data_IF_965704496514
#
_entry.id   IF_965704496514
#
_cell.length_a   1.000
_cell.length_b   1.000
_cell.length_c   1.000
_cell.angle_alpha   90.00
_cell.angle_beta   90.00
_cell.angle_gamma   90.00
#
_symmetry.space_group_name_H-M   'P 1'
#
loop_
_entity.id
_entity.type
_entity.pdbx_description
1 polymer ?
#
# COMPACT_ATOMS: atom_id res chain seq x y z
N UNK A 1 5.78 -14.61 51.99
CA UNK A 1 4.77 -13.27 51.89
C UNK A 1 5.14 -12.07 51.33
N UNK A 2 6.73 -12.00 51.64
CA UNK A 2 7.19 -10.90 51.07
C UNK A 2 7.25 -10.87 49.75
N UNK A 3 7.13 -11.91 49.05
CA UNK A 3 7.43 -11.75 47.67
C UNK A 3 5.93 -10.81 46.52
N UNK A 4 5.05 -11.60 47.07
CA UNK A 4 3.92 -11.40 46.40
C UNK A 4 3.56 -9.84 46.71
N UNK A 5 3.92 -9.31 47.90
CA UNK A 5 3.82 -7.62 48.17
C UNK A 5 5.16 -6.79 47.32
N UNK A 6 6.01 -7.56 47.12
CA UNK A 6 6.76 -6.73 46.05
C UNK A 6 6.20 -6.66 44.54
N UNK A 7 5.47 -7.65 44.37
CA UNK A 7 5.49 -7.82 43.13
C UNK A 7 4.38 -6.88 42.72
N UNK A 8 3.07 -7.01 44.02
CA UNK A 8 1.66 -5.86 43.76
C UNK A 8 2.76 -4.40 43.49
N UNK A 9 3.55 -4.43 44.55
CA UNK A 9 3.83 -2.84 44.61
C UNK A 9 4.77 -2.38 43.27
N UNK A 10 4.94 -3.27 42.29
CA UNK A 10 6.23 -2.77 41.36
C UNK A 10 4.49 -2.95 39.95
N UNK A 11 3.86 -4.00 40.23
CA UNK A 11 2.70 -3.89 39.28
C UNK A 11 1.98 -2.77 39.45
N UNK A 12 1.75 -1.70 40.44
CA UNK A 12 1.00 -0.76 40.82
C UNK A 12 2.02 0.45 40.48
N UNK A 13 3.54 0.81 40.74
CA UNK A 13 4.51 1.79 40.03
C UNK A 13 4.75 1.51 38.98
N UNK A 14 4.85 0.37 38.25
CA UNK A 14 5.14 -0.02 37.05
C UNK A 14 4.93 -1.38 36.29
N UNK A 15 3.97 -0.88 36.07
CA UNK A 15 3.05 -1.97 35.49
C UNK A 15 3.21 -2.44 33.96
N UNK A 16 3.90 -3.65 33.66
CA UNK A 16 4.63 -3.91 32.99
C UNK A 16 3.65 -4.15 31.11
N UNK A 17 3.81 -3.21 30.65
CA UNK A 17 3.23 -3.25 29.39
C UNK A 17 3.44 -3.75 28.49
N UNK A 18 3.41 -4.57 27.83
CA UNK A 18 3.82 -5.70 26.63
C UNK A 18 3.43 -4.21 25.72
N UNK A 19 4.70 -3.53 24.86
CA UNK A 19 4.05 -3.02 23.89
C UNK A 19 3.97 -3.57 22.50
N UNK A 20 2.81 -3.68 22.19
CA UNK A 20 1.83 -4.83 20.90
C UNK A 20 2.99 -4.06 19.82
N UNK A 21 3.21 -4.87 18.91
CA UNK A 21 4.36 -4.84 17.89
C UNK A 21 3.90 -3.62 16.88
N UNK A 22 4.64 -2.64 16.79
CA UNK A 22 4.39 -1.23 16.02
C UNK A 22 3.70 -2.21 14.41
N UNK A 23 2.30 -2.07 13.76
CA UNK A 23 2.49 -2.61 12.38
C UNK A 23 3.33 -1.50 11.50
N UNK A 24 4.33 -2.09 10.60
CA UNK A 24 5.12 -1.70 9.96
C UNK A 24 4.52 -0.46 9.28
N UNK A 25 5.75 1.04 9.72
CA UNK A 25 4.95 2.68 9.52
C UNK A 25 4.70 2.46 7.85
N UNK A 26 4.48 1.78 7.27
CA UNK A 26 4.46 1.96 5.51
C UNK A 26 4.11 0.47 4.53
N UNK A 27 2.81 0.81 4.64
CA UNK A 27 2.40 -0.88 4.01
C UNK A 27 2.60 -0.53 2.35
N UNK A 28 2.77 0.41 2.31
CA UNK A 28 2.88 0.70 0.66
C UNK A 28 4.49 0.66 0.26
N UNK A 29 5.44 0.07 1.64
CA UNK A 29 7.01 -0.02 1.34
C UNK A 29 6.92 -1.53 1.35
N UNK A 30 6.19 -2.06 0.66
CA UNK A 30 6.76 -4.27 0.02
C UNK A 30 7.49 -3.66 -1.23
N UNK A 31 8.39 -4.36 -0.89
CA UNK A 31 9.60 -4.74 -2.05
C UNK A 31 8.83 -5.19 -3.32
N UNK A 32 7.80 -6.19 -3.40
CA UNK A 32 6.84 -6.51 -4.13
C UNK A 32 6.20 -4.96 -4.92
N UNK A 33 5.97 -4.01 -4.21
CA UNK A 33 4.73 -2.83 -4.99
C UNK A 33 5.74 -2.27 -5.46
N UNK A 34 7.63 -1.87 -4.86
CA UNK A 34 8.39 -1.08 -5.45
C UNK A 34 8.79 -1.36 -6.74
N UNK A 35 9.05 -3.10 -6.57
CA UNK A 35 9.47 -3.94 -8.30
C UNK A 35 8.57 -3.73 -9.01
N UNK A 36 6.90 -3.91 -8.89
CA UNK A 36 5.90 -3.79 -10.03
C UNK A 36 5.93 -2.27 -10.38
N UNK A 37 6.49 -1.15 -9.56
CA UNK A 37 6.48 -0.08 -10.05
C UNK A 37 7.80 0.76 -10.69
N UNK A 38 8.65 -0.42 -10.58
CA UNK A 38 10.00 0.20 -11.24
C UNK A 38 9.74 -0.87 -12.62
N UNK A 39 9.03 -1.95 -13.00
CA UNK A 39 8.66 -2.51 -13.83
C UNK A 39 7.91 -1.68 -14.88
N UNK A 40 6.71 -0.90 -14.45
CA UNK A 40 5.99 -0.04 -15.22
C UNK A 40 5.86 1.10 -15.46
N UNK A 41 7.65 1.65 -14.87
CA UNK A 41 8.38 2.95 -15.04
C UNK A 41 9.10 2.79 -16.44
N UNK A 42 9.56 1.38 -16.14
CA UNK A 42 10.83 0.90 -17.41
C UNK A 42 9.66 1.04 -18.42
N UNK A 43 8.62 0.18 -18.60
CA UNK A 43 7.78 -0.07 -19.71
C UNK A 43 7.22 1.45 -20.58
N UNK A 44 7.29 1.98 -19.22
CA UNK A 44 6.98 3.28 -19.72
C UNK A 44 7.73 4.63 -20.53
N UNK A 45 8.98 4.47 -20.39
CA UNK A 45 10.12 4.61 -20.76
C UNK A 45 10.26 4.20 -21.79
N UNK A 46 10.64 2.65 -22.27
CA UNK A 46 10.49 1.86 -23.76
C UNK A 46 9.26 2.56 -24.27
N UNK A 47 8.54 2.92 -24.05
CA UNK A 47 7.57 3.09 -25.00
C UNK A 47 7.34 4.39 -25.62
N UNK A 48 8.03 5.32 -24.21
CA UNK A 48 8.07 6.79 -25.03
C UNK A 48 9.16 6.80 -25.72
N UNK A 49 10.28 5.59 -25.96
CA UNK A 49 11.20 5.95 -26.90
C UNK A 49 10.92 5.38 -28.40
N UNK A 50 10.46 4.01 -28.06
CA UNK A 50 10.51 3.44 -29.22
C UNK A 50 8.34 3.51 -29.97
N UNK A 51 8.08 3.90 -29.20
CA UNK A 51 6.36 4.07 -29.95
C UNK A 51 5.48 3.26 -30.52
N UNK A 52 6.37 1.52 -30.17
CA UNK A 52 5.76 0.68 -30.91
C UNK A 52 4.28 0.05 -30.17
N UNK A 53 3.50 -0.14 -31.13
CA UNK A 53 2.11 -0.75 -30.25
C UNK A 53 2.53 -1.77 -29.28
N UNK A 54 2.91 -2.98 -29.76
CA UNK A 54 3.53 -4.11 -28.68
C UNK A 54 4.35 -3.66 -27.17
N UNK A 55 5.30 -2.75 -27.95
CA UNK A 55 5.53 -1.43 -25.92
C UNK A 55 4.46 -0.83 -25.51
N UNK A 56 3.33 -0.49 -26.33
CA UNK A 56 2.41 -0.02 -25.76
C UNK A 56 1.23 -1.10 -24.75
N UNK A 57 0.96 -2.45 -25.64
CA UNK A 57 0.42 -3.18 -25.04
C UNK A 57 1.59 -3.94 -23.61
N UNK A 58 2.41 -4.27 -23.50
CA UNK A 58 3.56 -4.17 -22.24
C UNK A 58 3.30 -3.17 -21.14
N UNK A 59 3.09 -1.73 -21.55
CA UNK A 59 2.70 -0.71 -20.87
C UNK A 59 1.42 -1.03 -20.12
N UNK A 60 0.74 -1.55 -20.79
CA UNK A 60 -0.62 -1.76 -20.12
C UNK A 60 -0.66 -2.92 -19.13
N UNK A 61 -0.11 -3.81 -19.67
CA UNK A 61 0.05 -5.12 -18.83
C UNK A 61 0.74 -4.88 -17.44
N UNK A 62 1.98 -3.87 -17.56
CA UNK A 62 2.32 -4.03 -16.31
C UNK A 62 2.06 -3.06 -15.29
N UNK A 63 1.15 -1.94 -16.20
CA UNK A 63 0.00 -1.12 -15.29
C UNK A 63 -0.89 -2.11 -14.71
N UNK A 64 -1.44 -2.50 -15.60
CA UNK A 64 -2.36 -3.77 -14.76
C UNK A 64 -2.05 -4.36 -13.42
N UNK A 65 -0.83 -4.77 -13.64
CA UNK A 65 -0.40 -5.86 -12.47
C UNK A 65 0.06 -4.43 -11.36
N UNK A 66 1.07 -3.44 -11.59
CA UNK A 66 0.85 -3.02 -10.40
C UNK A 66 -0.17 -2.31 -9.81
N UNK A 67 -1.25 -2.38 -10.75
CA UNK A 67 -2.62 -1.58 -10.15
C UNK A 67 -3.74 -3.03 -9.05
N UNK A 68 -3.03 -3.88 -9.39
CA UNK A 68 -3.54 -5.30 -8.95
C UNK A 68 -2.79 -5.36 -7.13
N UNK A 69 -1.44 -5.27 -7.50
CA UNK A 69 -0.68 -5.67 -6.45
C UNK A 69 -0.74 -4.13 -5.12
N UNK A 70 -1.38 -3.10 -5.86
CA UNK A 70 -1.67 -2.05 -4.93
C UNK A 70 -2.63 -1.67 -4.20
N UNK A 71 -4.10 -2.31 -5.13
CA UNK A 71 -4.98 -2.69 -4.57
C UNK A 71 -4.91 -3.83 -3.10
N UNK A 72 -4.89 -4.71 -3.88
CA UNK A 72 -4.17 -5.69 -2.53
C UNK A 72 -3.54 -5.11 -1.05
N UNK A 73 -2.75 -3.93 -1.34
CA UNK A 73 -2.06 -3.26 0.09
C UNK A 73 -3.03 -2.31 0.43
N UNK A 74 -3.85 -1.40 -0.80
CA UNK A 74 -4.41 -0.39 -0.36
C UNK A 74 -5.63 -1.37 0.69
N UNK A 75 -6.19 -2.54 0.70
CA UNK A 75 -7.02 -2.95 1.19
C UNK A 75 -6.27 -3.60 3.11
N UNK A 76 -5.75 -3.12 3.31
CA UNK A 76 -4.87 -3.95 4.26
C UNK A 76 -4.92 -2.63 5.51
N UNK A 77 -4.79 -1.15 5.24
CA UNK A 77 -4.75 -0.37 6.16
C UNK A 77 -5.89 1.01 6.06
N UNK A 78 -6.96 0.28 6.49
CA UNK A 78 -8.18 1.35 6.39
C UNK A 78 -8.19 2.28 5.86
N UNK A 79 -9.30 2.06 4.60
CA UNK A 79 -9.59 2.86 4.07
C UNK A 79 -8.60 3.26 2.71
N UNK A 80 -8.23 4.79 2.19
CA UNK A 80 -8.77 6.33 3.09
C UNK A 80 -8.93 6.70 1.46
N UNK A 81 -10.23 7.69 1.34
CA UNK A 81 -10.90 8.19 1.25
C UNK A 81 -10.74 9.03 -0.48
N UNK A 82 -9.59 8.28 -1.32
CA UNK A 82 -8.67 8.70 -2.55
C UNK A 82 -9.41 8.56 -3.86
N UNK A 83 -10.30 7.64 -4.11
CA UNK A 83 -10.35 6.74 -5.46
C UNK A 83 -12.20 7.78 -5.67
N UNK A 84 -12.39 8.30 -4.87
CA UNK A 84 -13.43 9.10 -5.45
C UNK A 84 -12.74 10.55 -6.47
N UNK A 85 -11.31 10.34 -6.71
CA UNK A 85 -10.55 12.02 -6.88
C UNK A 85 -10.03 11.41 -8.78
N UNK A 86 -10.20 10.44 -9.13
CA UNK A 86 -9.58 10.10 -10.84
C UNK A 86 -10.28 9.89 -12.14
N UNK A 87 -11.63 10.34 -12.34
CA UNK A 87 -11.64 10.72 -13.86
C UNK A 87 -12.60 11.72 -14.15
N UNK A 88 -12.75 12.84 -14.25
CA UNK A 88 -14.03 13.60 -14.90
C UNK A 88 -13.58 13.34 -16.22
N UNK A 89 -15.02 13.01 -16.99
CA UNK A 89 -15.16 12.55 -18.43
C UNK A 89 -16.57 12.10 -18.77
N UNK A 90 -17.51 12.58 -19.32
CA UNK A 90 -18.26 13.30 -19.73
C UNK A 90 -19.64 12.35 -19.54
N UNK A 91 -20.56 13.44 -18.68
CA UNK A 91 -21.86 12.98 -18.56
C UNK A 91 -22.59 12.29 -19.57
N UNK A 92 -23.40 11.36 -20.15
CA UNK A 92 -24.43 10.93 -21.15
C UNK A 92 -25.41 11.51 -20.91
N UNK A 93 -26.17 12.50 -21.61
CA UNK A 93 -27.28 12.83 -21.74
C UNK A 93 -28.24 11.55 -21.86
N UNK A 94 -29.09 11.56 -21.06
CA UNK A 94 -30.23 9.66 -20.90
C UNK A 94 -31.67 11.06 -21.48
N UNK A 95 -32.25 10.20 -22.22
CA UNK A 95 -33.42 10.71 -22.55
C UNK A 95 -34.16 9.94 -21.68
#
# INVERSE_FOLDING_TARGET
MFNSTCQSILDTIAPLTLKKPKPAATPWLNDTTRAQRRIWRQAERRWKKDRLQISLEMLRDSQQTYQKVKSFIADHKLCCIALSYRYPGPIPRQV
#
